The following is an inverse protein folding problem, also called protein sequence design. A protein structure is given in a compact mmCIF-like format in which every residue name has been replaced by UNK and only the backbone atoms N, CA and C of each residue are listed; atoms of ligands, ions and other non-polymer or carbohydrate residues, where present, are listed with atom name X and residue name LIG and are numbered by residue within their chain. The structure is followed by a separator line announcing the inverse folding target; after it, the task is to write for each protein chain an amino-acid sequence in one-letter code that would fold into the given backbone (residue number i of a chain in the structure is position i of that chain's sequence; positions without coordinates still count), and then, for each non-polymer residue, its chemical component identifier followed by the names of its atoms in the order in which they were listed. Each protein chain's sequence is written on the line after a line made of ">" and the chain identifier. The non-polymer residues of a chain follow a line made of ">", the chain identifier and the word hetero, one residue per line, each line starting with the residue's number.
data_IF_217069908292
#
_entry.id   IF_217069908292
#
_cell.length_a   1.000
_cell.length_b   1.000
_cell.length_c   1.000
_cell.angle_alpha   90.00
_cell.angle_beta   90.00
_cell.angle_gamma   90.00
#
_symmetry.space_group_name_H-M   'P 1'
#
loop_
_entity.id
_entity.type
_entity.pdbx_description
1 polymer ?
#
# COMPACT_ATOMS: atom_id res chain seq x y z
N UNK A 1 -23.71 17.05 66.33
CA UNK A 1 -23.37 17.38 64.62
C UNK A 1 -22.10 16.29 64.36
N UNK A 2 -22.29 15.59 63.32
CA UNK A 2 -21.21 14.63 62.29
C UNK A 2 -22.36 13.46 61.59
N UNK A 3 -22.33 13.66 60.14
CA UNK A 3 -22.52 12.85 58.93
C UNK A 3 -21.45 12.42 58.77
N UNK A 4 -21.10 11.12 57.86
CA UNK A 4 -19.72 11.18 57.82
C UNK A 4 -19.89 11.32 56.21
N UNK A 5 -18.56 11.94 55.39
CA UNK A 5 -18.29 11.91 54.44
C UNK A 5 -17.92 10.64 53.70
N UNK A 6 -19.09 9.82 52.79
CA UNK A 6 -18.56 8.80 52.17
C UNK A 6 -18.93 8.68 51.18
N UNK A 7 -20.30 9.28 50.41
CA UNK A 7 -20.16 8.75 48.83
C UNK A 7 -19.20 9.80 48.24
N UNK A 8 -18.67 10.53 47.72
CA UNK A 8 -17.95 11.34 46.59
C UNK A 8 -17.19 10.46 46.38
N UNK A 9 -15.82 9.69 46.81
CA UNK A 9 -15.06 8.51 46.21
C UNK A 9 -16.15 7.27 45.82
N UNK A 10 -16.91 6.77 45.77
CA UNK A 10 -17.34 5.80 44.93
C UNK A 10 -17.89 6.09 43.85
N UNK A 11 -18.46 7.20 43.40
CA UNK A 11 -18.76 7.62 42.10
C UNK A 11 -18.08 8.18 41.07
N UNK A 12 -17.03 8.91 41.74
CA UNK A 12 -15.59 9.22 40.99
C UNK A 12 -15.19 7.88 40.16
N UNK A 13 -14.40 6.91 41.39
CA UNK A 13 -13.78 5.78 40.91
C UNK A 13 -15.07 4.83 39.91
N UNK A 14 -16.52 4.73 40.03
CA UNK A 14 -17.26 4.06 39.26
C UNK A 14 -16.95 5.07 37.60
N UNK A 15 -17.26 6.36 37.63
CA UNK A 15 -16.91 7.02 36.54
C UNK A 15 -15.96 6.97 36.02
N UNK A 16 -14.75 6.79 36.42
CA UNK A 16 -13.13 6.49 35.79
C UNK A 16 -13.48 5.14 35.04
N UNK A 17 -13.87 4.13 36.17
CA UNK A 17 -13.92 3.02 35.67
C UNK A 17 -14.78 2.84 34.42
N UNK A 18 -15.76 3.51 34.10
CA UNK A 18 -16.79 3.75 32.79
C UNK A 18 -16.20 3.86 32.08
N UNK A 19 -15.37 5.30 31.96
CA UNK A 19 -14.83 5.78 31.10
C UNK A 19 -13.39 5.46 30.02
N UNK A 20 -12.74 4.31 31.69
CA UNK A 20 -11.34 3.04 30.50
C UNK A 20 -11.84 2.24 29.58
N UNK A 21 -13.26 2.04 30.14
CA UNK A 21 -13.94 0.59 29.62
C UNK A 21 -14.57 1.31 28.38
N UNK A 22 -14.96 2.32 28.37
CA UNK A 22 -15.33 2.79 26.92
C UNK A 22 -14.12 3.43 25.91
N UNK A 23 -12.88 3.35 26.23
CA UNK A 23 -12.03 3.60 25.73
C UNK A 23 -10.86 2.25 25.17
N UNK A 24 -10.92 1.43 26.00
CA UNK A 24 -10.61 0.47 25.55
C UNK A 24 -10.90 -0.56 24.25
N UNK A 25 -12.19 -0.72 24.31
CA UNK A 25 -12.86 -1.50 22.69
C UNK A 25 -12.62 0.08 21.91
N UNK A 26 -12.86 1.07 22.34
CA UNK A 26 -12.32 2.09 20.45
C UNK A 26 -11.02 1.82 20.27
N UNK A 27 -9.66 1.50 21.16
CA UNK A 27 -8.46 1.39 21.09
C UNK A 27 -7.92 0.07 20.24
N UNK A 28 -8.86 -1.25 20.82
CA UNK A 28 -8.75 -2.36 20.75
C UNK A 28 -9.40 -2.77 19.04
N UNK A 29 -10.47 -1.81 18.67
CA UNK A 29 -11.35 -2.20 17.36
C UNK A 29 -10.28 -2.23 16.39
N UNK A 30 -9.27 -1.00 16.21
CA UNK A 30 -8.78 -0.92 15.10
C UNK A 30 -7.57 -1.75 14.98
N UNK A 31 -7.60 -2.16 16.28
CA UNK A 31 -5.97 -3.01 16.06
C UNK A 31 -6.37 -4.48 15.71
N UNK A 32 -7.59 -4.78 16.48
CA UNK A 32 -8.71 -5.84 15.45
C UNK A 32 -8.47 -5.78 13.79
N UNK A 33 -8.95 -4.76 13.58
CA UNK A 33 -9.29 -4.60 12.37
C UNK A 33 -7.95 -4.49 10.67
N UNK A 34 -6.76 -3.96 11.87
CA UNK A 34 -5.28 -4.43 11.05
C UNK A 34 -5.03 -5.80 11.50
N UNK A 35 -5.30 -6.66 12.14
CA UNK A 35 -4.78 -8.16 12.10
C UNK A 35 -5.79 -8.56 11.30
N UNK A 36 -7.40 -8.44 10.93
CA UNK A 36 -7.98 -9.06 10.01
C UNK A 36 -7.76 -8.65 8.94
N UNK A 37 -8.10 -7.78 8.41
CA UNK A 37 -7.31 -6.91 7.14
C UNK A 37 -5.71 -7.95 6.66
N UNK A 38 -5.20 -7.64 7.59
CA UNK A 38 -3.66 -8.53 7.04
C UNK A 38 -3.26 -9.91 6.99
N UNK A 39 -4.25 -10.37 8.04
CA UNK A 39 -4.84 -12.01 8.09
C UNK A 39 -5.70 -12.57 6.65
N UNK A 40 -6.45 -11.37 6.04
CA UNK A 40 -7.30 -12.04 4.83
C UNK A 40 -6.16 -11.62 3.93
N UNK A 41 -5.71 -10.90 3.82
CA UNK A 41 -4.59 -10.19 3.17
C UNK A 41 -3.26 -11.47 2.76
N UNK A 42 -2.93 -12.14 3.25
CA UNK A 42 -2.25 -13.13 3.46
C UNK A 42 -3.11 -14.40 3.00
N UNK A 43 -4.13 -14.83 3.52
CA UNK A 43 -5.03 -15.69 2.96
C UNK A 43 -5.32 -15.68 1.21
N UNK A 44 -5.20 -14.19 0.73
CA UNK A 44 -5.50 -14.04 -0.50
C UNK A 44 -4.11 -14.20 -1.40
N UNK A 45 -3.22 -13.81 -1.02
CA UNK A 45 -1.67 -14.31 -1.14
C UNK A 45 -1.25 -15.48 -1.39
N UNK A 46 -1.66 -16.34 -0.09
CA UNK A 46 -1.87 -18.16 -0.30
C UNK A 46 -2.64 -18.48 -1.35
N UNK A 47 -3.07 -17.86 -1.76
CA UNK A 47 -4.57 -18.33 -2.83
C UNK A 47 -4.28 -18.00 -4.00
N UNK A 48 -3.38 -17.27 -4.19
CA UNK A 48 -2.63 -16.88 -5.35
C UNK A 48 -1.27 -17.12 -5.68
N UNK A 49 -1.00 -18.22 -4.94
CA UNK A 49 0.66 -18.57 -5.14
C UNK A 49 0.98 -19.03 -6.18
N UNK A 50 2.37 -18.87 -7.37
CA UNK A 50 2.84 -19.17 -8.33
C UNK A 50 3.64 -20.19 -7.81
N UNK A 51 2.91 -21.88 -8.37
CA UNK A 51 3.35 -22.71 -7.96
C UNK A 51 3.87 -23.69 -9.70
N UNK A 52 5.36 -23.54 -9.43
CA UNK A 52 6.18 -24.57 -10.89
C UNK A 52 7.12 -25.76 -10.04
N UNK A 53 6.85 -26.64 -10.62
CA UNK A 53 7.68 -27.82 -9.97
C UNK A 53 8.02 -28.03 -8.24
N UNK A 54 6.61 -27.62 -8.00
CA UNK A 54 6.57 -27.84 -6.05
C UNK A 54 7.52 -26.65 -5.78
N UNK A 55 7.97 -25.68 -5.89
CA UNK A 55 8.02 -24.50 -5.41
C UNK A 55 7.29 -23.38 -5.22
N UNK A 56 6.68 -22.45 -4.26
CA UNK A 56 5.55 -21.77 -4.19
C UNK A 56 6.30 -20.70 -3.54
N UNK A 57 5.56 -19.42 -4.85
CA UNK A 57 6.40 -18.37 -4.63
C UNK A 57 5.02 -17.37 -4.39
N UNK A 58 4.44 -16.26 -3.54
CA UNK A 58 3.30 -15.43 -3.79
C UNK A 58 4.52 -14.11 -4.27
N UNK A 59 3.78 -13.68 -5.41
CA UNK A 59 4.75 -12.19 -5.95
C UNK A 59 4.22 -11.16 -5.43
N UNK A 60 3.16 -10.98 -5.30
CA UNK A 60 2.60 -10.02 -4.38
C UNK A 60 2.13 -9.89 -2.64
N UNK A 61 2.80 -9.83 -2.18
CA UNK A 61 2.21 -9.96 -0.36
C UNK A 61 1.93 -8.48 -0.05
N UNK A 62 0.37 -8.97 -0.29
CA UNK A 62 -0.42 -8.19 0.27
C UNK A 62 -0.52 -7.31 1.90
N UNK A 63 -0.16 -8.82 2.83
CA UNK A 63 -0.06 -7.87 3.83
C UNK A 63 0.95 -6.79 4.26
N UNK A 64 2.07 -6.60 3.52
CA UNK A 64 3.24 -6.15 4.22
C UNK A 64 2.35 -4.65 3.72
N UNK A 65 1.66 -4.32 2.47
CA UNK A 65 1.22 -3.01 2.04
C UNK A 65 0.48 -2.31 2.85
N UNK A 66 -0.55 -3.58 3.75
CA UNK A 66 -1.56 -2.93 4.32
C UNK A 66 -0.78 -2.55 6.03
N UNK A 67 0.05 -3.22 6.30
CA UNK A 67 0.84 -2.59 7.39
C UNK A 67 1.96 -1.67 7.19
N UNK A 68 2.03 -1.04 6.22
CA UNK A 68 2.72 0.18 5.90
C UNK A 68 2.00 1.16 5.92
N UNK A 69 0.49 0.90 5.58
CA UNK A 69 -0.57 1.81 5.23
C UNK A 69 -0.67 2.01 6.96
N UNK A 70 -1.47 1.17 7.76
CA UNK A 70 -1.91 0.64 8.77
C UNK A 70 -0.62 2.15 9.49
N UNK A 71 0.63 1.82 9.37
CA UNK A 71 1.53 2.55 10.20
C UNK A 71 1.49 4.12 10.07
N UNK A 72 1.05 4.23 8.49
CA UNK A 72 0.89 5.79 7.91
C UNK A 72 -0.11 6.60 8.92
N UNK A 73 -1.02 5.74 8.97
CA UNK A 73 -2.51 6.06 9.54
C UNK A 73 -2.78 6.23 11.20
N UNK A 74 -2.56 5.19 11.97
CA UNK A 74 -2.39 4.66 13.40
C UNK A 74 -1.10 5.08 14.25
N UNK A 75 -0.13 5.46 13.26
CA UNK A 75 1.55 5.50 14.16
C UNK A 75 1.47 4.13 14.35
N UNK A 76 2.75 3.66 15.87
CA UNK A 76 2.97 2.62 16.25
C UNK A 76 1.71 2.23 16.46
N UNK A 77 0.65 2.37 17.39
CA UNK A 77 -0.20 1.70 17.51
C UNK A 77 -0.38 0.38 16.86
N UNK A 78 -0.57 0.64 15.52
CA UNK A 78 -1.01 -0.63 14.49
C UNK A 78 0.13 -1.99 14.50
N UNK A 79 1.20 -1.67 15.29
CA UNK A 79 2.09 -2.80 15.37
C UNK A 79 1.54 -4.20 16.11
N UNK A 80 0.85 -4.07 17.22
CA UNK A 80 0.08 -5.27 17.63
C UNK A 80 -0.91 -6.11 16.75
N UNK A 81 -1.46 -5.17 16.42
CA UNK A 81 -2.54 -5.74 15.04
C UNK A 81 -1.76 -6.73 13.88
N UNK A 82 -0.53 -6.04 13.31
CA UNK A 82 0.09 -6.29 12.12
C UNK A 82 1.15 -8.03 12.96
N UNK A 83 1.16 -7.88 14.14
CA UNK A 83 1.99 -8.86 15.01
C UNK A 83 1.19 -9.99 14.66
N UNK A 84 -0.44 -10.36 15.62
CA UNK A 84 -1.23 -11.11 15.48
C UNK A 84 -1.72 -11.42 14.02
N UNK A 85 -2.02 -10.57 13.31
CA UNK A 85 -2.39 -10.95 11.48
C UNK A 85 -0.99 -11.61 11.17
N UNK A 86 0.34 -11.25 11.45
CA UNK A 86 1.02 -12.20 10.61
C UNK A 86 1.05 -13.49 10.99
N UNK A 87 1.31 -13.52 12.73
CA UNK A 87 1.15 -15.65 13.64
C UNK A 87 0.21 -15.67 13.13
N UNK A 88 -1.14 -15.17 12.97
CA UNK A 88 -2.18 -16.19 12.58
C UNK A 88 -2.02 -17.02 10.99
N UNK A 89 -1.23 -15.98 10.21
CA UNK A 89 -0.95 -16.19 9.21
C UNK A 89 -0.24 -17.12 8.95
N UNK A 90 1.06 -17.43 9.67
CA UNK A 90 2.14 -18.37 10.16
C UNK A 90 1.42 -19.71 10.68
N UNK A 91 0.93 -19.34 11.23
CA UNK A 91 0.13 -20.92 12.07
C UNK A 91 -0.98 -22.02 11.23
N UNK A 92 -1.12 -21.07 10.07
CA UNK A 92 -1.85 -21.56 8.64
C UNK A 92 -1.07 -22.45 7.75
N UNK A 93 0.57 -22.25 7.77
CA UNK A 93 1.51 -22.63 7.13
C UNK A 93 2.32 -23.89 7.94
N UNK A 94 2.10 -23.47 9.36
CA UNK A 94 3.54 -24.26 9.86
C UNK A 94 2.86 -24.24 11.45
N UNK A 95 3.42 -25.05 12.33
CA UNK A 95 3.04 -25.30 13.70
C UNK A 95 3.72 -23.77 14.33
N UNK A 96 3.30 -23.35 14.98
CA UNK A 96 4.31 -22.18 15.60
C UNK A 96 5.34 -22.14 16.59
N UNK A 97 6.22 -22.06 16.55
CA UNK A 97 7.37 -22.80 16.96
C UNK A 97 8.69 -21.22 17.12
N UNK A 98 9.56 -21.27 17.68
CA UNK A 98 10.63 -20.55 17.83
C UNK A 98 11.09 -19.60 16.75
N UNK A 99 11.19 -20.54 15.54
CA UNK A 99 11.53 -20.04 13.98
C UNK A 99 10.19 -18.81 13.90
N UNK A 100 9.15 -19.60 13.80
CA UNK A 100 7.91 -18.57 13.14
C UNK A 100 7.89 -18.06 14.01
N UNK A 101 8.26 -17.41 15.53
CA UNK A 101 8.11 -16.41 15.86
C UNK A 101 9.38 -15.53 15.70
N UNK A 102 9.73 -15.83 15.62
CA UNK A 102 11.20 -14.99 14.81
C UNK A 102 11.03 -14.10 12.87
N UNK A 103 10.14 -15.33 12.59
CA UNK A 103 9.83 -14.75 11.07
C UNK A 103 8.83 -13.57 11.38
N UNK A 104 7.33 -14.00 12.70
CA UNK A 104 6.51 -12.70 12.77
C UNK A 104 7.33 -11.56 12.90
N UNK A 105 8.59 -11.43 14.06
CA UNK A 105 9.38 -10.25 14.70
C UNK A 105 10.29 -9.92 13.07
N UNK A 106 10.40 -10.06 12.11
CA UNK A 106 10.90 -9.76 11.27
C UNK A 106 9.92 -9.32 10.20
N UNK A 107 8.96 -9.86 10.19
CA UNK A 107 7.55 -9.05 9.24
C UNK A 107 7.09 -8.27 9.80
N UNK A 108 6.77 -7.68 11.04
CA UNK A 108 6.68 -6.61 12.37
C UNK A 108 7.67 -5.48 12.19
N UNK A 109 9.30 -5.68 11.84
CA UNK A 109 9.83 -4.79 11.60
C UNK A 109 10.03 -4.16 10.77
N UNK A 110 10.02 -4.85 9.75
CA UNK A 110 10.28 -4.65 8.84
C UNK A 110 9.37 -3.04 8.04
N UNK A 111 8.10 -3.16 8.47
CA UNK A 111 7.31 -1.92 7.54
C UNK A 111 7.38 -1.26 9.52
N UNK A 112 7.54 -1.21 10.47
CA UNK A 112 7.80 -0.99 11.71
C UNK A 112 8.89 0.62 10.91
N UNK A 113 10.42 -0.42 10.23
CA UNK A 113 11.29 0.79 10.23
C UNK A 113 10.99 1.48 9.20
N UNK A 114 9.85 0.63 7.84
CA UNK A 114 9.39 1.68 6.61
C UNK A 114 8.92 2.91 7.33
N UNK A 115 7.99 3.00 8.38
CA UNK A 115 7.10 4.15 8.97
C UNK A 115 8.14 4.90 9.78
N UNK A 116 9.07 4.12 10.27
CA UNK A 116 10.45 5.30 11.29
C UNK A 116 10.84 6.24 9.87
N UNK A 117 11.32 5.84 9.03
CA UNK A 117 11.86 6.35 8.09
C UNK A 117 11.36 6.94 7.20
N UNK A 118 9.93 6.58 6.95
CA UNK A 118 9.13 7.60 5.77
C UNK A 118 8.96 9.39 7.09
N UNK A 119 8.29 8.99 8.24
CA UNK A 119 8.09 9.41 9.57
C UNK A 119 9.46 10.64 9.14
N UNK A 120 11.26 10.33 9.89
CA UNK A 120 12.04 11.09 9.74
C UNK A 120 12.43 11.96 8.04
N UNK A 121 11.70 11.62 6.95
CA UNK A 121 11.61 12.86 6.00
C UNK A 121 10.53 13.44 5.77
N UNK A 122 9.43 13.47 6.88
CA UNK A 122 8.33 14.49 6.73
C UNK A 122 7.50 14.16 5.78
N UNK A 123 7.54 12.62 5.55
CA UNK A 123 6.37 12.10 4.45
C UNK A 123 5.02 12.15 4.79
N UNK A 124 4.32 12.54 3.39
CA UNK A 124 3.04 13.21 3.12
C UNK A 124 1.68 12.24 2.68
N UNK A 125 0.68 11.11 3.14
CA UNK A 125 0.14 10.75 2.50
C UNK A 125 -0.72 11.03 2.06
N UNK A 126 -0.53 12.50 1.28
CA UNK A 126 -1.43 12.82 0.41
C UNK A 126 -0.38 12.55 -1.18
N UNK A 127 0.72 12.57 -0.78
CA UNK A 127 1.29 11.98 -2.32
C UNK A 127 1.22 13.11 -3.36
N UNK A 128 1.38 14.27 -2.85
CA UNK A 128 0.87 15.23 -3.71
C UNK A 128 2.43 16.48 -4.35
N UNK A 129 3.70 15.15 -4.02
CA UNK A 129 4.71 15.89 -4.14
C UNK A 129 5.68 14.43 -4.74
N UNK A 130 6.60 15.01 -5.51
CA UNK A 130 7.16 13.57 -6.05
C UNK A 130 8.64 13.18 -5.07
N UNK A 131 8.97 13.99 -4.37
CA UNK A 131 9.68 13.34 -2.99
C UNK A 131 8.87 12.78 -2.13
N UNK A 132 7.57 12.00 -1.91
CA UNK A 132 6.79 11.71 -0.92
C UNK A 132 6.65 10.07 -1.87
N UNK A 133 6.87 9.88 -3.74
CA UNK A 133 6.64 8.90 -3.90
C UNK A 133 7.86 8.24 -3.83
N UNK A 134 9.15 9.00 -4.10
CA UNK A 134 10.36 8.33 -4.06
C UNK A 134 10.83 7.80 -2.63
N UNK A 135 10.12 8.77 -1.51
CA UNK A 135 10.07 8.25 -0.08
C UNK A 135 9.44 6.75 0.09
N UNK A 136 8.23 6.79 -0.63
CA UNK A 136 7.18 5.58 -0.35
C UNK A 136 8.11 4.42 -1.18
N UNK A 137 8.92 4.48 -2.43
CA UNK A 137 9.51 3.64 -3.06
C UNK A 137 10.65 3.40 -2.27
N UNK A 138 11.84 4.43 -2.16
CA UNK A 138 12.99 3.56 -1.19
C UNK A 138 12.71 3.54 -0.17
N UNK A 139 12.36 3.89 1.00
CA UNK A 139 12.49 4.09 2.75
C UNK A 139 11.06 3.33 3.23
N UNK A 140 9.50 3.14 1.82
CA UNK A 140 8.99 2.09 2.70
C UNK A 140 8.58 0.65 1.95
N UNK A 141 9.15 0.99 0.57
CA UNK A 141 9.16 -0.68 -0.22
C UNK A 141 10.17 -1.14 -0.16
N UNK A 142 11.24 -0.53 -0.59
CA UNK A 142 12.57 -1.17 -1.01
C UNK A 142 13.53 -1.51 -0.10
N UNK A 143 14.07 -0.50 0.83
CA UNK A 143 15.00 -0.38 1.65
C UNK A 143 14.63 -1.17 2.90
N UNK A 144 13.60 -1.32 3.71
CA UNK A 144 13.02 -2.10 4.63
C UNK A 144 12.53 -3.63 4.62
N UNK A 145 11.89 -3.77 3.41
CA UNK A 145 11.74 -4.88 3.10
C UNK A 145 12.84 -6.08 3.63
N UNK A 146 14.49 -5.43 2.96
CA UNK A 146 15.22 -6.21 2.84
C UNK A 146 15.33 -7.02 4.80
N UNK A 147 14.67 -6.57 5.54
CA UNK A 147 14.80 -6.65 7.09
C UNK A 147 13.77 -8.27 7.22
N UNK A 148 12.86 -8.32 6.22
CA UNK A 148 11.52 -9.49 6.60
C UNK A 148 12.69 -10.42 5.72
N UNK A 149 12.43 -9.87 4.47
CA UNK A 149 13.37 -11.20 3.61
C UNK A 149 14.85 -11.91 4.29
N UNK A 150 15.52 -10.95 4.88
CA UNK A 150 16.56 -11.67 5.66
C UNK A 150 16.86 -12.49 6.54
N UNK A 151 15.67 -12.23 7.25
CA UNK A 151 15.17 -12.68 8.90
C UNK A 151 14.47 -14.20 8.19
N UNK A 152 13.48 -13.81 7.14
CA UNK A 152 12.93 -14.69 7.09
C UNK A 152 13.55 -16.01 6.42
N UNK A 153 14.37 -15.78 5.28
CA UNK A 153 15.47 -16.74 4.47
C UNK A 153 16.34 -17.12 5.60
N UNK A 154 17.15 -16.22 5.91
CA UNK A 154 17.39 -16.87 7.27
C UNK A 154 17.40 -18.00 7.99
N UNK A 155 16.50 -17.43 8.73
CA UNK A 155 15.74 -18.32 9.76
C UNK A 155 15.21 -19.94 8.74
N UNK A 156 14.87 -19.77 7.93
CA UNK A 156 14.33 -20.84 6.91
C UNK A 156 15.92 -22.04 6.68
N UNK A 157 17.10 -21.27 6.05
CA UNK A 157 18.19 -21.97 6.41
C UNK A 157 18.94 -22.55 7.70
N UNK A 158 18.88 -21.42 9.13
CA UNK A 158 19.33 -22.17 9.56
C UNK A 158 18.39 -23.20 10.71
N UNK A 159 16.94 -23.45 10.43
CA UNK A 159 16.45 -24.56 10.51
C UNK A 159 16.49 -25.83 9.59
N UNK A 160 17.16 -25.73 8.84
CA UNK A 160 17.11 -26.45 7.65
C UNK A 160 15.66 -26.85 6.74
N UNK A 161 14.82 -26.10 6.56
CA UNK A 161 13.54 -25.96 5.80
C UNK A 161 13.89 -25.53 4.86
N UNK A 162 15.20 -24.73 4.59
CA UNK A 162 15.83 -24.39 2.97
C UNK A 162 16.90 -24.84 2.97
N UNK A 163 17.74 -25.63 1.99
CA UNK A 163 18.65 -26.05 1.10
C UNK A 163 19.76 -24.11 1.00
N UNK A 164 20.75 -24.06 1.39
CA UNK A 164 21.61 -23.04 1.06
C UNK A 164 21.99 -22.46 -0.08
N UNK A 165 21.52 -23.87 -1.26
CA UNK A 165 21.34 -23.24 -2.89
C UNK A 165 20.57 -22.08 -3.40
N UNK A 166 18.92 -22.37 -2.84
CA UNK A 166 18.08 -21.64 -2.73
C UNK A 166 18.27 -20.62 -1.96
N UNK A 167 18.89 -19.68 -1.34
CA UNK A 167 18.89 -18.76 -0.09
C UNK A 167 18.71 -17.55 -1.42
N UNK A 168 19.63 -17.43 -2.44
CA UNK A 168 18.87 -15.95 -3.46
C UNK A 168 17.59 -15.81 -3.77
N UNK A 169 17.14 -16.86 -4.20
CA UNK A 169 16.10 -17.23 -5.04
C UNK A 169 14.86 -17.34 -3.99
N UNK A 170 14.62 -17.55 -3.07
CA UNK A 170 14.11 -17.56 -2.04
C UNK A 170 13.89 -15.57 -1.66
N UNK A 171 15.14 -15.37 -1.06
CA UNK A 171 15.53 -13.86 -0.66
C UNK A 171 14.52 -12.94 -1.17
N UNK A 172 15.23 -13.41 -2.52
CA UNK A 172 14.53 -11.98 -4.15
C UNK A 172 13.23 -12.09 -4.24
N UNK A 173 13.23 -13.37 -4.17
CA UNK A 173 11.25 -13.72 -4.27
C UNK A 173 10.32 -13.02 -2.89
N UNK A 174 10.88 -13.39 -1.57
CA UNK A 174 10.11 -12.86 -0.42
C UNK A 174 10.55 -10.92 -0.70
N UNK A 175 11.38 -10.70 -1.05
CA UNK A 175 12.00 -8.83 -0.72
C UNK A 175 11.33 -7.92 -1.90
N UNK A 176 11.23 -9.05 -3.16
CA UNK A 176 10.02 -8.71 -4.23
C UNK A 176 8.64 -8.71 -4.07
N UNK A 177 8.46 -9.77 -3.19
CA UNK A 177 6.82 -9.64 -3.10
C UNK A 177 6.36 -9.02 -2.15
N UNK A 178 7.21 -8.38 -0.64
CA UNK A 178 6.87 -7.52 0.13
C UNK A 178 7.06 -5.92 -0.45
N UNK A 179 8.04 -6.00 -1.06
CA UNK A 179 8.03 -4.15 -2.12
C UNK A 179 6.80 -4.20 -2.79
N UNK A 180 6.73 -5.30 -3.55
CA UNK A 180 5.29 -4.83 -4.53
C UNK A 180 4.04 -4.86 -3.36
N UNK A 181 4.22 -5.61 -2.20
CA UNK A 181 3.03 -5.54 -1.38
C UNK A 181 2.52 -3.81 -1.09
N UNK A 182 3.62 -3.10 -0.74
CA UNK A 182 4.15 -1.73 -0.62
C UNK A 182 3.76 -0.43 -1.65
N UNK A 183 4.68 -1.17 -2.87
CA UNK A 183 3.96 -0.26 -3.57
C UNK A 183 3.29 -0.42 -5.00
N UNK A 184 1.97 -1.74 -4.37
CA UNK A 184 0.87 -1.38 -5.11
C UNK A 184 -0.19 -1.38 -4.61
N UNK A 185 -0.23 -1.92 -3.03
CA UNK A 185 -1.38 -1.85 -1.94
C UNK A 185 -1.19 -0.14 -0.99
N UNK A 186 -0.09 0.03 -0.62
CA UNK A 186 -0.42 1.41 0.57
C UNK A 186 -0.96 2.30 -0.21
N UNK A 187 -0.40 2.62 -1.87
CA UNK A 187 -1.11 3.97 -2.08
C UNK A 187 -2.37 3.96 -2.77
N UNK A 188 -3.08 2.99 -2.70
CA UNK A 188 -4.17 2.55 -3.11
C UNK A 188 -5.03 2.84 -1.69
N UNK A 189 -4.48 1.77 -0.47
CA UNK A 189 -5.60 2.10 0.44
C UNK A 189 -5.54 3.85 0.86
N UNK A 190 -3.80 4.25 1.03
CA UNK A 190 -3.83 6.02 1.45
C UNK A 190 -5.00 6.98 0.62
N UNK A 191 -5.19 6.58 -1.26
CA UNK A 191 -6.30 6.72 -1.52
C UNK A 191 -7.97 6.46 -1.37
N UNK A 192 -7.87 5.26 -0.82
CA UNK A 192 -9.35 4.78 -0.87
C UNK A 192 -9.75 6.09 0.71
N UNK A 193 -8.66 5.79 1.45
CA UNK A 193 -9.40 6.90 2.48
C UNK A 193 -9.70 8.35 2.58
N UNK A 194 -8.94 8.66 1.77
CA UNK A 194 -9.60 10.67 1.16
C UNK A 194 -10.59 10.32 0.23
N UNK A 195 -10.54 9.76 -0.37
CA UNK A 195 -11.90 9.14 -1.45
C UNK A 195 -13.32 9.22 -0.50
N UNK A 196 -12.98 8.15 0.32
CA UNK A 196 -14.03 7.58 1.71
C UNK A 196 -14.74 8.78 2.63
N UNK A 197 -13.22 9.82 3.11
CA UNK A 197 -13.46 11.29 3.61
C UNK A 197 -14.51 12.64 3.20
N UNK A 198 -13.80 12.77 1.75
CA UNK A 198 -14.10 13.63 0.67
C UNK A 198 -15.34 13.29 0.07
N UNK A 199 -16.39 14.13 0.55
CA UNK A 199 -17.88 14.11 0.04
C UNK A 199 -18.07 14.18 -1.18
N UNK A 200 -17.58 13.72 -2.14
CA UNK A 200 -17.88 13.43 -3.77
C UNK A 200 -18.84 14.54 -4.77
N UNK A 201 -18.51 15.69 -4.79
CA UNK A 201 -19.32 16.01 -5.92
C UNK A 201 -19.31 15.03 -6.96
N UNK A 202 -20.42 14.34 -7.27
CA UNK A 202 -20.02 13.39 -8.46
C UNK A 202 -20.61 14.15 -9.75
N UNK A 203 -19.85 14.67 -10.33
CA UNK A 203 -19.80 14.76 -11.85
C UNK A 203 -20.29 13.27 -12.91
N UNK A 204 -21.37 13.04 -13.53
CA UNK A 204 -21.62 11.72 -14.38
C UNK A 204 -20.78 11.76 -15.23
N UNK A 205 -19.97 12.60 -15.74
CA UNK A 205 -19.09 12.18 -17.13
C UNK A 205 -17.70 11.97 -16.18
N UNK A 206 -17.40 12.17 -15.19
CA UNK A 206 -16.23 11.59 -14.28
C UNK A 206 -16.05 10.11 -13.75
N UNK A 207 -17.36 9.43 -13.60
CA UNK A 207 -17.76 8.19 -13.48
C UNK A 207 -17.83 7.54 -14.38
N UNK A 208 -18.03 7.91 -15.95
CA UNK A 208 -18.39 6.92 -16.85
C UNK A 208 -17.20 7.27 -17.37
N UNK A 209 -16.26 8.26 -17.47
CA UNK A 209 -14.69 8.26 -17.78
C UNK A 209 -13.77 7.32 -16.93
N UNK A 210 -13.68 7.38 -15.78
CA UNK A 210 -13.40 6.27 -14.38
C UNK A 210 -13.36 5.13 -14.94
N UNK A 211 -15.10 4.22 -15.13
CA UNK A 211 -15.44 3.27 -15.92
C UNK A 211 -14.94 2.86 -17.44
N UNK A 212 -14.84 3.74 -17.75
CA UNK A 212 -13.99 2.96 -19.43
C UNK A 212 -12.71 3.13 -18.74
N UNK A 213 -12.09 4.11 -18.35
CA UNK A 213 -10.56 3.43 -18.35
C UNK A 213 -10.44 2.08 -17.55
N UNK A 214 -11.05 1.57 -16.53
CA UNK A 214 -10.86 0.64 -16.05
C UNK A 214 -11.45 -0.95 -16.75
N UNK A 215 -12.44 -0.57 -17.81
CA UNK A 215 -12.44 -1.59 -18.50
C UNK A 215 -11.13 -1.82 -20.11
N UNK A 216 -10.97 -0.61 -19.96
CA UNK A 216 -9.93 -0.73 -20.81
C UNK A 216 -8.85 -1.06 -20.20
N UNK A 217 -8.34 -1.30 -19.07
CA UNK A 217 -7.18 -1.62 -18.21
C UNK A 217 -7.37 -3.22 -18.39
N UNK A 218 -8.74 -3.72 -18.24
CA UNK A 218 -9.28 -4.75 -18.41
C UNK A 218 -8.54 -5.53 -19.33
N UNK A 219 -9.20 -4.77 -20.59
CA UNK A 219 -9.46 -5.54 -21.46
C UNK A 219 -8.01 -5.57 -22.60
N UNK A 220 -7.04 -4.70 -22.09
CA UNK A 220 -5.69 -4.64 -22.74
C UNK A 220 -4.78 -5.25 -21.77
N UNK A 221 -5.20 -5.53 -20.36
CA UNK A 221 -4.39 -6.59 -19.61
C UNK A 221 -4.56 -7.53 -19.76
N UNK A 222 -6.07 -8.40 -20.12
CA UNK A 222 -6.48 -9.60 -20.50
C UNK A 222 -5.65 -10.16 -21.74
N UNK A 223 -5.41 -8.70 -23.11
CA UNK A 223 -4.95 -8.96 -24.44
C UNK A 223 -3.73 -9.06 -24.24
N UNK A 224 -2.97 -8.74 -23.63
CA UNK A 224 -1.30 -8.75 -23.26
C UNK A 224 -0.79 -9.70 -22.48
N UNK A 225 -1.69 -10.30 -21.74
CA UNK A 225 -1.06 -11.50 -20.97
C UNK A 225 -1.82 -12.49 -21.60
N UNK A 226 -2.72 -12.94 -22.55
CA UNK A 226 -3.10 -14.16 -23.24
C UNK A 226 -2.75 -14.10 -24.88
N UNK A 227 -2.41 -13.32 -25.24
CA UNK A 227 -1.83 -13.20 -26.58
C UNK A 227 -0.54 -13.64 -26.15
N UNK A 228 0.57 -14.74 -27.69
CA UNK A 228 1.60 -15.21 -27.46
C UNK A 228 2.64 -14.38 -28.20
N UNK A 229 1.78 -12.93 -27.83
CA UNK A 229 2.99 -12.10 -28.66
C UNK A 229 3.46 -10.93 -27.27
N UNK A 230 4.21 -11.46 -26.06
CA UNK A 230 4.80 -10.90 -25.27
C UNK A 230 4.23 -9.10 -24.86
N UNK A 231 3.18 -9.05 -24.75
CA UNK A 231 2.60 -7.49 -25.15
C UNK A 231 2.64 -6.96 -23.98
N UNK A 232 2.72 -7.14 -22.90
CA UNK A 232 2.81 -7.00 -21.53
C UNK A 232 3.29 -5.43 -21.43
N UNK A 233 3.75 -4.74 -22.32
CA UNK A 233 4.32 -3.25 -22.11
C UNK A 233 2.58 -2.60 -22.69
N UNK A 234 2.05 -3.01 -23.33
CA UNK A 234 0.92 -2.10 -23.60
C UNK A 234 0.22 -1.73 -21.95
N UNK A 235 0.24 -1.69 -20.94
CA UNK A 235 -0.50 -1.62 -19.98
C UNK A 235 0.12 -0.35 -19.25
N UNK A 236 1.52 0.18 -19.87
CA UNK A 236 2.20 1.40 -19.59
C UNK A 236 1.41 2.44 -20.06
N UNK A 237 1.01 2.78 -20.93
CA UNK A 237 0.03 3.59 -21.97
C UNK A 237 -0.88 3.75 -21.04
N UNK A 238 -1.73 2.72 -20.67
CA UNK A 238 -3.19 2.99 -19.48
C UNK A 238 -2.33 3.58 -18.27
N UNK A 239 -1.86 3.10 -17.67
CA UNK A 239 -1.46 3.65 -16.01
C UNK A 239 -0.70 4.99 -16.60
N UNK A 240 0.03 5.50 -17.30
CA UNK A 240 0.34 6.87 -17.60
C UNK A 240 -1.12 7.94 -17.70
N UNK A 241 -1.90 7.59 -18.70
CA UNK A 241 -3.28 7.91 -18.75
C UNK A 241 -4.08 8.09 -17.79
N UNK A 242 -4.13 7.30 -17.15
CA UNK A 242 -4.99 6.93 -15.74
C UNK A 242 -4.07 8.15 -14.43
N UNK A 243 -2.62 8.25 -14.75
CA UNK A 243 -1.69 9.09 -13.89
C UNK A 243 -2.31 10.27 -13.96
N UNK A 244 -2.35 10.85 -15.39
CA UNK A 244 -2.31 12.26 -16.18
C UNK A 244 -3.81 13.17 -15.92
N UNK A 245 -4.54 11.80 -15.65
CA UNK A 245 -6.03 12.47 -16.03
C UNK A 245 -7.12 12.27 -14.16
N UNK A 246 -6.49 11.35 -13.53
CA UNK A 246 -6.98 10.90 -12.38
C UNK A 246 -6.06 10.57 -11.36
N UNK A 247 -4.30 11.16 -11.51
CA UNK A 247 -3.77 11.34 -10.49
C UNK A 247 -3.47 9.96 -9.82
N UNK A 248 -3.17 9.48 -8.52
CA UNK A 248 -2.98 8.67 -7.91
C UNK A 248 -4.46 8.02 -7.49
N UNK A 249 -5.60 8.33 -7.73
CA UNK A 249 -6.55 7.73 -7.41
C UNK A 249 -7.37 7.22 -8.79
N UNK A 250 -6.48 7.31 -9.76
CA UNK A 250 -7.00 6.45 -11.12
C UNK A 250 -5.52 5.46 -11.44
N UNK A 251 -4.55 6.26 -11.51
CA UNK A 251 -3.08 5.25 -11.00
C UNK A 251 -3.09 3.56 -10.10
N UNK A 252 -3.24 4.08 -9.08
CA UNK A 252 -3.13 3.23 -7.79
C UNK A 252 -4.25 2.09 -8.00
N UNK A 253 -5.46 2.21 -8.28
CA UNK A 253 -6.12 0.98 -9.07
C UNK A 253 -6.02 -0.11 -9.71
N UNK A 254 -5.83 0.89 -10.97
CA UNK A 254 -5.36 0.31 -12.41
C UNK A 254 -3.78 -0.56 -12.64
N UNK A 255 -2.91 0.21 -11.57
CA UNK A 255 -1.72 -0.68 -10.84
C UNK A 255 -1.61 -2.12 -10.58
N UNK A 256 -2.85 -1.81 -9.70
CA UNK A 256 -3.38 -3.23 -8.44
C UNK A 256 -3.79 -4.25 -9.90
N UNK A 257 -5.00 -3.86 -10.41
CA UNK A 257 -5.51 -4.13 -11.63
C UNK A 257 -4.11 -5.12 -12.50
N UNK A 258 -3.55 -4.81 -12.81
CA UNK A 258 -2.63 -4.84 -13.89
C UNK A 258 -1.71 -6.00 -12.81
N UNK A 259 -1.36 -6.23 -11.65
CA UNK A 259 -0.55 -6.82 -11.27
C UNK A 259 -1.39 -7.94 -11.02
N UNK A 260 -2.41 -8.04 -10.60
CA UNK A 260 -3.57 -8.93 -10.08
C UNK A 260 -3.89 -9.57 -11.17
N UNK A 261 -4.30 -8.89 -12.58
CA UNK A 261 -4.41 -10.12 -13.93
C UNK A 261 -3.22 -10.86 -14.13
N UNK A 262 -2.42 -10.03 -14.31
CA UNK A 262 -0.65 -10.71 -14.46
C UNK A 262 -0.31 -11.49 -13.39
N UNK A 263 -0.32 -11.70 -12.34
CA UNK A 263 0.04 -12.49 -11.59
C UNK A 263 -1.11 -13.73 -12.22
N UNK A 264 -2.60 -13.31 -12.02
CA UNK A 264 -3.42 -14.61 -12.44
C UNK A 264 -2.95 -15.14 -13.78
N UNK A 265 -2.31 -14.41 -14.47
CA UNK A 265 -2.04 -15.18 -16.03
C UNK A 265 -0.55 -16.02 -15.91
N UNK A 266 0.10 -15.74 -15.02
CA UNK A 266 1.33 -16.38 -15.00
C UNK A 266 1.24 -17.66 -14.24
N UNK A 267 0.35 -17.79 -12.72
CA UNK A 267 -0.09 -19.12 -12.11
C UNK A 267 -0.78 -19.76 -12.86
N UNK A 268 -1.57 -19.29 -14.10
CA UNK A 268 -2.16 -20.56 -14.90
C UNK A 268 -1.27 -20.77 -16.20
N UNK A 269 0.05 -20.23 -16.32
CA UNK A 269 0.79 -20.58 -17.30
C UNK A 269 0.54 -20.27 -18.72
N UNK A 270 -0.25 -19.15 -18.91
CA UNK A 270 -0.58 -18.88 -20.56
C UNK A 270 0.18 -17.42 -20.88
N UNK A 271 -0.18 -17.41 -22.37
CA UNK A 271 0.53 -16.23 -23.23
C UNK A 271 1.96 -15.93 -22.68
N UNK A 272 2.45 -14.60 -22.15
CA UNK A 272 3.98 -14.79 -22.30
C UNK A 272 4.76 -15.41 -20.81
N UNK A 273 3.93 -16.71 -19.86
CA UNK A 273 4.39 -17.12 -19.28
C UNK A 273 4.73 -18.56 -19.16
N UNK A 274 4.17 -19.06 -20.71
CA UNK A 274 3.64 -20.55 -20.84
C UNK A 274 4.80 -21.67 -20.49
N UNK A 275 6.23 -21.18 -21.14
CA UNK A 275 7.30 -21.98 -21.04
C UNK A 275 8.73 -21.48 -20.46
N UNK A 276 7.90 -20.63 -19.41
CA UNK A 276 9.20 -20.27 -18.47
C UNK A 276 9.53 -20.78 -16.99
N UNK A 277 10.39 -21.21 -16.52
CA UNK A 277 10.93 -21.24 -15.47
C UNK A 277 10.22 -20.09 -14.38
N UNK A 278 9.74 -20.76 -13.31
CA UNK A 278 9.62 -19.86 -12.03
C UNK A 278 10.29 -18.98 -11.81
N UNK A 279 11.28 -18.91 -11.99
CA UNK A 279 12.60 -17.63 -11.51
C UNK A 279 12.39 -16.78 -12.96
N UNK A 280 12.38 -17.17 -14.26
CA UNK A 280 11.99 -16.38 -15.11
C UNK A 280 10.72 -15.60 -15.11
N UNK A 281 9.66 -16.10 -14.56
CA UNK A 281 7.59 -15.56 -14.17
C UNK A 281 8.36 -14.77 -13.06
N UNK A 282 9.12 -14.79 -12.02
CA UNK A 282 9.17 -14.48 -10.91
C UNK A 282 10.18 -12.70 -11.67
N UNK A 283 10.83 -12.80 -12.32
CA UNK A 283 11.53 -11.57 -12.61
C UNK A 283 10.42 -11.18 -13.42
N UNK A 284 10.21 -11.30 -14.63
CA UNK A 284 9.08 -10.93 -15.61
C UNK A 284 7.94 -10.16 -15.05
N UNK A 285 7.56 -10.94 -13.41
CA UNK A 285 6.49 -10.14 -12.63
C UNK A 285 6.97 -8.75 -12.10
N UNK A 286 7.61 -9.16 -11.29
CA UNK A 286 8.58 -8.17 -10.68
C UNK A 286 9.10 -6.76 -11.33
N UNK A 287 9.37 -7.55 -12.23
CA UNK A 287 10.26 -6.10 -13.31
C UNK A 287 8.33 -5.28 -14.06
N UNK A 288 8.04 -5.41 -14.21
CA UNK A 288 6.58 -5.36 -14.66
C UNK A 288 5.71 -4.45 -13.73
N UNK A 289 5.31 -5.36 -12.10
CA UNK A 289 5.25 -4.56 -11.76
C UNK A 289 5.69 -3.31 -10.70
N UNK A 290 7.02 -3.40 -10.84
CA UNK A 290 8.04 -2.51 -10.40
C UNK A 290 8.01 -1.39 -11.20
N UNK A 291 8.00 -1.55 -12.41
CA UNK A 291 8.45 -0.23 -13.64
C UNK A 291 6.50 0.36 -13.50
N UNK A 292 5.57 -0.63 -13.51
CA UNK A 292 4.08 0.12 -13.65
C UNK A 292 3.74 0.83 -12.24
N UNK A 293 4.15 0.79 -10.96
CA UNK A 293 3.57 1.28 -9.91
C UNK A 293 5.00 2.16 -9.76
N UNK A 294 6.33 2.29 -10.28
CA UNK A 294 6.98 3.61 -10.21
C UNK A 294 6.47 4.20 -11.14
N UNK A 295 5.85 4.40 -12.45
CA UNK A 295 5.49 4.73 -13.46
C UNK A 295 4.24 5.51 -12.75
N UNK A 296 3.39 4.88 -12.49
CA UNK A 296 2.08 5.32 -11.76
C UNK A 296 2.49 6.21 -10.75
N UNK A 297 2.86 6.04 -9.58
CA UNK A 297 3.39 7.09 -8.28
C UNK A 297 4.50 7.76 -8.58
N UNK A 298 5.41 7.74 -9.55
CA UNK A 298 6.06 9.29 -9.93
C UNK A 298 5.35 10.07 -10.95
N UNK A 299 4.73 9.77 -11.70
CA UNK A 299 3.46 10.79 -12.58
C UNK A 299 2.56 10.93 -12.35
N UNK A 300 2.18 10.53 -11.30
CA UNK A 300 0.73 10.87 -10.30
C UNK A 300 1.54 11.87 -9.23
N UNK A 301 2.68 11.66 -8.80
CA UNK A 301 2.98 12.50 -8.21
C UNK A 301 3.48 14.09 -8.88
N UNK A 302 4.08 13.90 -9.73
CA UNK A 302 5.06 15.16 -10.56
C UNK A 302 3.33 15.55 -10.86
N UNK A 303 2.52 15.01 -11.81
CA UNK A 303 0.82 15.52 -12.15
C UNK A 303 0.51 16.53 -11.31
N UNK A 304 0.33 15.74 -9.96
CA UNK A 304 -0.31 16.45 -8.74
C UNK A 304 0.36 17.60 -8.15
N UNK A 305 1.76 17.43 -8.01
CA UNK A 305 2.36 18.62 -7.86
C UNK A 305 2.66 19.64 -8.78
N UNK A 306 2.51 19.33 -9.94
CA UNK A 306 2.29 20.29 -10.81
C UNK A 306 0.79 21.16 -11.11
N UNK A 307 -0.34 20.31 -11.12
CA UNK A 307 -1.21 21.15 -11.04
C UNK A 307 -1.27 21.89 -9.80
N UNK A 308 -1.42 21.52 -8.85
CA UNK A 308 -1.06 22.23 -7.46
C UNK A 308 -0.78 23.34 -7.53
N UNK A 309 0.64 23.52 -8.34
CA UNK A 309 2.28 24.80 -8.80
C UNK A 309 1.22 25.36 -9.44
N UNK A 310 0.06 25.09 -10.27
CA UNK A 310 -0.32 25.95 -11.33
C UNK A 310 -1.78 26.85 -10.50
N UNK A 311 -2.38 25.97 -9.58
CA UNK A 311 -3.66 26.42 -9.00
C UNK A 311 -3.06 27.45 -7.74
N UNK A 312 -1.69 27.30 -7.44
CA UNK A 312 -1.11 28.90 -6.77
C UNK A 312 -0.56 29.47 -7.44
N UNK A 313 -0.39 29.58 -8.53
CA UNK A 313 0.68 30.59 -9.73
C UNK A 313 -0.95 31.55 -9.42
N UNK A 314 -2.33 30.90 -10.22
CA UNK A 314 -3.34 31.12 -10.52
C UNK A 314 -4.33 32.40 -8.87
N UNK A 315 -3.98 31.74 -8.41
CA UNK A 315 -4.48 32.45 -6.92
C UNK A 315 -3.71 33.56 -6.33
N UNK A 316 -2.66 33.82 -6.62
CA UNK A 316 -1.40 34.90 -6.55
C UNK A 316 -1.74 35.95 -7.50
N UNK A 317 -2.00 35.20 -8.86
CA UNK A 317 -2.49 36.54 -10.01
C UNK A 317 -3.87 37.10 -9.71
N UNK A 318 -4.85 36.71 -9.01
CA UNK A 318 -6.12 36.88 -8.54
C UNK A 318 -6.00 37.91 -7.32
N UNK A 319 -5.32 37.77 -6.49
CA UNK A 319 -4.98 38.14 -5.29
C UNK A 319 -4.15 39.34 -5.39
N UNK A 320 -3.26 39.54 -6.49
CA UNK A 320 -2.65 40.34 -6.87
C UNK A 320 -3.74 41.38 -7.86
N UNK A 321 -4.39 40.53 -8.72
CA UNK A 321 -5.19 41.80 -9.35
C UNK A 321 -6.58 42.99 -8.26
N UNK A 322 -6.94 41.50 -7.68
CA UNK A 322 -8.20 42.31 -6.21
C UNK A 322 -7.06 43.26 -5.88
N UNK A 323 -5.95 43.53 -5.08
CA UNK A 323 -5.08 43.94 -4.24
C UNK A 323 -4.91 45.54 -5.21
N UNK A 324 -4.54 45.28 -6.63
CA UNK A 324 -4.42 46.40 -7.83
C UNK A 324 -5.58 47.24 -7.59
N UNK A 325 -6.87 46.17 -8.14
CA UNK A 325 -7.93 47.46 -8.19
C UNK A 325 -8.58 47.80 -6.88
N UNK A 326 -8.02 47.63 -5.82
CA UNK A 326 -8.02 48.11 -4.47
C UNK A 326 -7.25 49.32 -3.93
N UNK A 327 -6.02 49.62 -4.84
CA UNK A 327 -5.21 50.39 -4.76
C UNK A 327 -5.05 51.62 -5.86
N UNK A 328 -5.55 51.25 -7.31
CA UNK A 328 -6.03 51.90 -7.96
C UNK A 328 -6.93 53.15 -7.24
N UNK A 329 -6.22 54.80 -7.37
CA UNK A 329 -7.38 55.37 -6.71
C UNK A 329 -8.37 55.76 -8.11
N UNK A 330 -9.69 55.75 -7.61
CA UNK A 330 -11.04 55.58 -7.79
C UNK A 330 -11.11 56.85 -9.17
N UNK A 331 -11.59 56.53 -10.45
CA UNK A 331 -11.75 57.53 -11.78
C UNK A 331 -12.46 58.34 -10.82
N UNK A 332 -12.14 59.73 -10.97
CA UNK A 332 -12.90 60.96 -10.59
C UNK A 332 -13.87 61.16 -11.52
N UNK A 333 -15.68 60.69 -11.20
CA UNK A 333 -16.61 60.95 -11.54
C UNK A 333 -16.34 62.31 -12.53
N UNK A 334 -17.16 61.88 -13.95
CA UNK A 334 -17.00 63.23 -14.82
C UNK A 334 -18.60 63.12 -15.53
#
# INVERSE_FOLDING_TARGET
>A
MSRPAGGAGLLSDAVVRTEGWRRLPAALLPILAVAVAYYVGGLIGLYQRVVVNGAEVTPLWLPTGIAVASLLWMGLRAWPGIALGTYLTIEQISDFDLPGLIIVAGNVLAPVCAYLMLRRVGFRTEMDRLRDALALVFLGGLLPMLISATIGTCTLVLTGDLPTSQFWSVWSAWWAGDAMGVLVLTPLLLVLRRVTTLRRSREGYRTAEAAALVLASVGVTLLATRSPLSLLFLVFPLIIWAAVRFQLAGSAPVTLLVSVLTIAAATAHVGPFAHHTLFEIMINLQGLNGAAALTGLLLSALVTEQNNVRLKIEQVCEDLAELVEHLAPGKPDR
#
